data_IF_137679728229
#
_entry.id   IF_137679728229
#
_cell.length_a   1.000
_cell.length_b   1.000
_cell.length_c   1.000
_cell.angle_alpha   90.00
_cell.angle_beta   90.00
_cell.angle_gamma   90.00
#
_symmetry.space_group_name_H-M   'P 1'
#
loop_
_entity.id
_entity.type
_entity.pdbx_description
1 polymer ?
#
# COMPACT_ATOMS: atom_id res chain seq x y z
N UNK A 1 27.53 5.25 45.12
CA UNK A 1 28.62 5.18 43.77
C UNK A 1 29.07 6.60 43.82
N UNK A 2 30.64 6.53 44.46
CA UNK A 2 31.15 7.64 44.55
C UNK A 2 32.52 7.42 43.57
N UNK A 3 32.33 9.21 43.02
CA UNK A 3 33.29 9.17 41.42
C UNK A 3 34.30 9.69 42.44
N UNK A 4 35.96 9.54 42.68
CA UNK A 4 36.87 10.12 42.69
C UNK A 4 37.27 11.00 41.47
N UNK A 5 37.44 12.26 41.64
CA UNK A 5 38.12 13.31 40.95
C UNK A 5 39.73 12.67 40.61
N UNK A 6 40.04 12.45 39.33
CA UNK A 6 42.05 12.36 39.09
C UNK A 6 42.71 13.67 39.34
N UNK A 7 43.30 13.60 40.01
CA UNK A 7 44.18 14.79 40.45
C UNK A 7 45.67 14.36 39.38
N UNK A 8 45.77 14.89 38.54
CA UNK A 8 46.36 15.20 37.48
C UNK A 8 47.70 15.75 38.36
N UNK A 9 48.93 15.56 38.93
CA UNK A 9 50.43 15.75 39.25
C UNK A 9 50.99 16.43 37.94
N UNK A 10 51.11 17.61 37.86
CA UNK A 10 52.27 18.26 36.72
C UNK A 10 53.46 17.62 36.25
N UNK A 11 53.39 17.08 35.79
CA UNK A 11 54.71 16.06 35.61
C UNK A 11 55.49 17.24 34.27
N UNK A 12 55.92 17.54 34.40
CA UNK A 12 57.20 18.77 33.70
C UNK A 12 57.82 17.39 33.14
N UNK A 13 57.63 17.51 31.39
CA UNK A 13 58.11 16.72 30.47
C UNK A 13 58.96 17.84 29.81
N UNK A 14 60.66 17.60 29.85
CA UNK A 14 61.32 18.24 29.80
C UNK A 14 61.16 17.53 28.31
N UNK A 15 61.03 18.03 27.19
CA UNK A 15 60.76 17.92 26.03
C UNK A 15 62.07 18.53 25.25
N UNK A 16 63.20 17.73 25.33
CA UNK A 16 64.54 18.37 24.34
C UNK A 16 64.08 18.04 22.86
N UNK A 17 64.27 19.47 22.17
CA UNK A 17 63.22 19.80 20.72
C UNK A 17 64.45 19.20 19.69
N UNK A 18 63.78 18.37 19.82
CA UNK A 18 63.93 17.02 18.36
C UNK A 18 63.51 18.59 17.14
N UNK A 19 64.57 18.81 16.11
CA UNK A 19 65.00 19.72 15.40
C UNK A 19 63.84 19.15 14.31
N UNK A 20 62.70 19.55 14.59
CA UNK A 20 61.35 19.42 13.32
C UNK A 20 61.68 20.15 12.42
N UNK A 21 62.77 19.83 11.17
CA UNK A 21 62.80 20.16 10.00
C UNK A 21 61.75 20.67 9.56
N UNK A 22 60.92 21.30 9.06
CA UNK A 22 60.06 22.32 8.20
C UNK A 22 59.48 21.18 7.39
N UNK A 23 58.30 20.51 7.88
CA UNK A 23 57.63 20.00 6.72
C UNK A 23 56.32 20.63 6.58
N UNK A 24 56.69 21.98 5.53
CA UNK A 24 55.57 22.83 4.63
C UNK A 24 54.98 21.66 3.94
N UNK A 25 53.39 21.43 4.68
CA UNK A 25 52.72 20.51 4.03
C UNK A 25 52.20 21.33 2.67
N UNK A 26 52.25 20.82 0.96
CA UNK A 26 52.24 22.02 0.26
C UNK A 26 50.64 22.47 0.37
N UNK A 27 50.39 23.83 0.41
CA UNK A 27 48.96 24.80 0.07
C UNK A 27 48.11 23.84 -0.69
N UNK A 28 47.29 22.93 -0.58
CA UNK A 28 46.50 22.37 -1.66
C UNK A 28 46.02 23.48 -2.28
N UNK A 29 46.56 23.52 -3.60
CA UNK A 29 46.18 24.77 -4.85
C UNK A 29 44.36 24.70 -4.54
N UNK A 30 43.64 25.31 -4.68
CA UNK A 30 42.46 26.10 -4.75
C UNK A 30 42.23 26.18 -6.32
N UNK A 31 41.64 25.11 -7.11
CA UNK A 31 41.34 25.81 -8.03
C UNK A 31 40.07 26.06 -8.08
N UNK A 32 39.75 27.07 -8.70
CA UNK A 32 38.27 28.22 -9.04
C UNK A 32 37.74 27.17 -10.16
N UNK A 33 36.28 26.94 -9.54
CA UNK A 33 35.43 26.53 -10.33
C UNK A 33 35.19 27.33 -11.77
N UNK A 34 35.46 26.43 -13.09
CA UNK A 34 35.25 27.01 -14.30
C UNK A 34 33.57 27.53 -14.68
N UNK A 35 33.39 28.64 -15.23
CA UNK A 35 31.89 28.32 -16.05
C UNK A 35 30.89 27.30 -16.38
N UNK A 36 31.97 26.65 -17.20
CA UNK A 36 31.65 25.16 -17.67
C UNK A 36 31.50 24.70 -16.75
N UNK A 37 32.45 23.82 -15.61
CA UNK A 37 31.87 23.22 -15.11
C UNK A 37 30.61 23.46 -14.14
N UNK A 38 29.78 24.63 -14.00
CA UNK A 38 28.59 24.47 -13.15
C UNK A 38 27.90 24.43 -14.75
N UNK A 39 27.90 25.32 -15.25
CA UNK A 39 26.58 25.03 -16.82
C UNK A 39 26.86 23.31 -16.65
N UNK A 40 27.89 22.78 -17.01
CA UNK A 40 27.67 20.98 -16.80
C UNK A 40 26.92 19.84 -15.63
N UNK A 41 27.49 20.72 -14.18
CA UNK A 41 26.74 20.11 -12.93
C UNK A 41 24.92 20.98 -12.90
N UNK A 42 24.70 21.91 -13.64
CA UNK A 42 23.18 21.74 -13.91
C UNK A 42 22.84 20.93 -15.26
N UNK A 43 23.11 21.12 -16.39
CA UNK A 43 22.55 20.06 -16.81
C UNK A 43 22.22 18.65 -16.45
N UNK A 44 23.28 18.17 -15.99
CA UNK A 44 23.19 16.78 -14.91
C UNK A 44 22.30 17.00 -13.87
N UNK A 45 21.83 17.69 -13.07
CA UNK A 45 21.25 18.01 -12.27
C UNK A 45 19.66 17.89 -12.65
N UNK A 46 19.66 18.65 -13.84
CA UNK A 46 18.10 19.43 -14.61
C UNK A 46 17.75 17.69 -14.95
N UNK A 47 18.78 16.63 -15.70
CA UNK A 47 18.22 15.33 -15.94
C UNK A 47 17.92 14.44 -14.60
N UNK A 48 18.83 14.57 -13.97
CA UNK A 48 18.56 13.69 -12.60
C UNK A 48 17.62 13.81 -11.97
N UNK A 49 16.50 15.39 -12.22
CA UNK A 49 15.69 15.81 -11.49
C UNK A 49 14.68 15.16 -12.21
N UNK A 50 14.74 15.21 -14.18
CA UNK A 50 13.93 14.46 -14.19
C UNK A 50 13.39 12.92 -14.59
N UNK A 51 14.15 12.55 -14.57
CA UNK A 51 14.44 10.98 -14.16
C UNK A 51 13.65 10.33 -12.82
N UNK A 52 13.67 11.25 -11.60
CA UNK A 52 13.29 11.06 -10.56
C UNK A 52 11.66 11.37 -10.53
N UNK A 53 11.55 12.72 -11.29
CA UNK A 53 9.83 13.12 -11.60
C UNK A 53 9.33 11.77 -11.96
N UNK A 54 9.97 11.08 -13.06
CA UNK A 54 9.35 10.13 -14.03
C UNK A 54 8.72 9.26 -12.83
N UNK A 55 10.04 8.35 -11.94
CA UNK A 55 9.89 7.69 -11.03
C UNK A 55 8.62 7.91 -10.09
N UNK A 56 8.76 9.09 -9.86
CA UNK A 56 7.91 9.63 -8.47
C UNK A 56 6.42 8.93 -9.29
N UNK A 57 6.12 9.65 -10.46
CA UNK A 57 4.67 9.53 -11.17
C UNK A 57 4.27 7.84 -11.16
N UNK A 58 5.65 6.92 -11.84
CA UNK A 58 5.45 5.92 -11.79
C UNK A 58 4.79 4.94 -10.24
N UNK A 59 5.50 5.13 -9.15
CA UNK A 59 5.53 4.69 -7.94
C UNK A 59 4.18 5.03 -7.35
N UNK A 60 3.49 6.11 -7.45
CA UNK A 60 2.02 6.98 -7.43
C UNK A 60 1.10 6.14 -8.39
N UNK A 61 1.54 5.80 -9.29
CA UNK A 61 0.44 5.05 -10.29
C UNK A 61 0.28 3.15 -9.47
N UNK A 62 1.53 2.71 -9.01
CA UNK A 62 1.34 1.22 -8.38
C UNK A 62 0.83 1.52 -6.94
N UNK A 63 0.87 2.68 -6.43
CA UNK A 63 0.66 2.67 -4.92
C UNK A 63 -1.09 2.86 -5.03
N UNK A 64 -1.83 3.45 -5.70
CA UNK A 64 -2.76 3.36 -5.88
C UNK A 64 -3.72 2.50 -7.00
N UNK A 65 -2.87 1.23 -7.77
CA UNK A 65 -2.99 -0.37 -8.22
C UNK A 65 -3.36 -1.04 -6.97
N UNK A 66 -2.48 -1.20 -5.47
CA UNK A 66 -1.92 -1.66 -4.10
C UNK A 66 -3.56 -1.33 -3.92
N UNK A 67 -3.54 -0.07 -3.48
CA UNK A 67 -4.63 -0.04 -2.49
C UNK A 67 -5.56 -0.16 -3.13
N UNK A 68 -6.22 0.12 -4.21
CA UNK A 68 -7.53 -0.84 -4.92
C UNK A 68 -7.66 -2.51 -4.71
N UNK A 69 -6.25 -2.90 -4.85
CA UNK A 69 -6.48 -4.27 -4.20
C UNK A 69 -6.56 -4.83 -3.29
N UNK A 70 -5.92 -3.88 -2.01
CA UNK A 70 -6.23 -4.11 -0.77
C UNK A 70 -8.04 -3.30 -0.20
N UNK A 71 -8.34 -2.90 -0.93
CA UNK A 71 -9.88 -2.67 -0.76
C UNK A 71 -10.57 -3.58 -1.18
N UNK A 72 -10.45 -4.21 -2.44
CA UNK A 72 -10.74 -5.19 -2.88
C UNK A 72 -10.87 -6.31 -1.88
N UNK A 73 -9.82 -6.85 -1.58
CA UNK A 73 -9.37 -7.92 -0.33
C UNK A 73 -10.30 -7.92 0.69
N UNK A 74 -10.32 -6.31 1.36
CA UNK A 74 -11.52 -6.23 2.03
C UNK A 74 -12.10 -6.38 2.33
N UNK A 75 -12.85 -5.85 1.45
CA UNK A 75 -14.00 -6.07 1.03
C UNK A 75 -14.44 -7.75 0.29
N UNK A 76 -13.84 -8.28 0.08
CA UNK A 76 -13.62 -9.85 -0.24
C UNK A 76 -14.07 -10.69 1.03
N UNK A 77 -12.73 -10.18 1.94
CA UNK A 77 -12.91 -10.96 3.43
C UNK A 77 -14.12 -10.60 3.99
N UNK A 78 -15.32 -9.06 4.10
CA UNK A 78 -16.03 -9.00 4.78
C UNK A 78 -17.07 -9.94 4.04
N UNK A 79 -17.13 -10.18 2.60
CA UNK A 79 -18.54 -10.98 2.28
C UNK A 79 -18.16 -12.72 2.69
N UNK A 80 -16.96 -12.87 2.62
CA UNK A 80 -16.41 -14.11 3.27
C UNK A 80 -16.95 -14.71 4.68
N UNK A 81 -16.60 -13.55 5.48
CA UNK A 81 -17.08 -13.60 7.08
C UNK A 81 -18.79 -13.90 7.36
N UNK A 82 -19.59 -13.15 6.46
CA UNK A 82 -20.74 -12.83 6.28
C UNK A 82 -21.29 -13.95 5.64
N UNK A 83 -20.52 -15.13 4.79
CA UNK A 83 -21.16 -16.12 4.43
C UNK A 83 -20.70 -17.03 5.75
N UNK A 84 -19.71 -17.27 6.02
CA UNK A 84 -19.35 -17.82 7.12
C UNK A 84 -20.08 -17.88 8.30
N UNK A 85 -20.47 -16.43 8.99
CA UNK A 85 -21.66 -16.22 9.51
C UNK A 85 -22.74 -17.36 9.62
N UNK A 86 -23.29 -17.12 8.21
CA UNK A 86 -24.39 -17.51 8.01
C UNK A 86 -24.86 -18.62 7.20
N UNK A 87 -24.19 -19.77 7.46
CA UNK A 87 -23.02 -20.74 6.72
C UNK A 87 -25.04 -21.78 6.23
N UNK A 88 -25.89 -21.80 7.12
CA UNK A 88 -26.91 -22.35 6.66
C UNK A 88 -27.88 -21.82 5.31
N UNK A 89 -27.35 -20.68 4.98
CA UNK A 89 -27.78 -20.17 3.74
C UNK A 89 -27.24 -19.46 2.77
N UNK A 90 -26.02 -20.59 2.57
CA UNK A 90 -24.96 -20.03 1.89
C UNK A 90 -25.15 -20.11 -0.01
N UNK A 91 -26.05 -21.17 0.05
CA UNK A 91 -26.28 -21.21 -1.27
C UNK A 91 -27.49 -19.80 -1.96
N UNK A 92 -28.12 -19.02 -0.63
CA UNK A 92 -28.97 -18.00 -1.30
C UNK A 92 -27.72 -16.65 -1.25
N UNK A 93 -26.17 -16.79 -1.25
CA UNK A 93 -25.64 -16.05 -1.56
C UNK A 93 -25.40 -16.01 -3.50
N UNK A 94 -25.49 -16.76 -3.89
CA UNK A 94 -25.34 -16.94 -5.27
C UNK A 94 -25.99 -15.48 -5.98
N UNK A 95 -24.94 -15.53 -6.22
CA UNK A 95 -25.20 -14.11 -7.55
C UNK A 95 -24.55 -13.78 -8.53
N UNK A 96 -24.81 -13.51 -9.49
CA UNK A 96 -24.08 -12.58 -10.98
C UNK A 96 -24.75 -11.69 -11.13
N UNK A 97 -23.68 -10.52 -11.60
CA UNK A 97 -23.84 -9.40 -11.27
C UNK A 97 -24.16 -8.52 -10.53
N UNK A 98 -23.61 -8.22 -9.24
CA UNK A 98 -24.00 -8.25 -7.87
C UNK A 98 -24.80 -6.27 -8.42
N UNK A 99 -24.10 -5.62 -9.11
CA UNK A 99 -23.64 -4.23 -9.18
C UNK A 99 -25.39 -3.91 -9.77
N UNK A 100 -26.39 -5.26 -11.04
CA UNK A 100 -27.38 -5.07 -11.96
C UNK A 100 -28.18 -5.57 -10.40
N UNK A 101 -28.27 -6.20 -9.64
CA UNK A 101 -29.07 -7.06 -8.64
C UNK A 101 -30.38 -5.76 -7.97
N UNK A 102 -31.47 -6.00 -7.60
CA UNK A 102 -32.74 -5.06 -7.51
C UNK A 102 -32.31 -5.43 -5.72
N UNK A 103 -32.51 -4.52 -4.84
CA UNK A 103 -32.22 -4.79 -3.76
C UNK A 103 -33.99 -5.38 -3.13
N UNK A 104 -33.45 -6.14 -2.08
CA UNK A 104 -34.53 -7.01 -1.62
C UNK A 104 -35.16 -6.22 -0.35
N UNK A 105 -34.61 -5.20 0.16
CA UNK A 105 -35.75 -4.07 0.91
C UNK A 105 -35.04 -4.42 2.63
N UNK A 106 -33.98 -5.67 2.71
CA UNK A 106 -33.55 -6.12 3.99
C UNK A 106 -34.38 -6.64 4.60
N UNK A 107 -34.19 -7.43 5.87
CA UNK A 107 -34.98 -7.71 6.68
C UNK A 107 -35.04 -6.34 8.31
N UNK A 108 -36.05 -6.58 8.32
CA UNK A 108 -36.71 -5.49 9.43
C UNK A 108 -37.19 -6.07 10.99
N UNK A 109 -37.73 -7.20 10.78
CA UNK A 109 -38.19 -7.91 12.11
C UNK A 109 -38.16 -9.36 11.73
N UNK A 110 -37.42 -10.08 12.64
CA UNK A 110 -37.58 -11.89 12.67
C UNK A 110 -37.35 -12.45 11.39
N UNK A 111 -35.88 -12.31 11.24
CA UNK A 111 -34.80 -12.45 9.77
C UNK A 111 -34.57 -13.85 9.94
N UNK A 112 -35.04 -14.61 8.77
CA UNK A 112 -34.42 -16.11 8.44
C UNK A 112 -32.74 -15.88 7.96
N UNK A 113 -32.57 -16.62 7.99
CA UNK A 113 -31.11 -17.25 7.13
C UNK A 113 -31.28 -16.57 5.38
N UNK A 114 -32.18 -16.88 5.18
CA UNK A 114 -32.47 -16.50 3.36
C UNK A 114 -32.26 -15.16 3.57
N UNK A 115 -33.31 -14.11 4.68
CA UNK A 115 -33.15 -13.20 4.31
C UNK A 115 -32.29 -11.89 5.03
N UNK A 116 -31.32 -12.86 5.99
CA UNK A 116 -29.99 -12.36 6.26
C UNK A 116 -29.03 -12.24 5.18
N UNK A 117 -28.89 -13.03 4.45
CA UNK A 117 -28.66 -13.24 2.82
C UNK A 117 -28.46 -12.16 2.51
N UNK A 118 -30.05 -12.03 1.50
CA UNK A 118 -30.52 -10.76 1.12
C UNK A 118 -29.92 -9.47 1.55
N UNK A 119 -30.21 -9.04 2.81
CA UNK A 119 -29.52 -7.81 3.50
C UNK A 119 -28.16 -8.01 3.06
N UNK A 120 -27.53 -9.12 3.26
CA UNK A 120 -25.99 -8.81 3.27
C UNK A 120 -25.56 -8.31 2.54
N UNK A 121 -26.14 -9.10 0.97
CA UNK A 121 -26.36 -8.89 -0.82
C UNK A 121 -26.51 -7.57 -0.82
N UNK A 122 -27.53 -7.03 0.12
CA UNK A 122 -27.96 -5.32 -0.63
C UNK A 122 -26.88 -4.60 0.22
N UNK A 123 -26.27 -5.00 1.70
CA UNK A 123 -25.44 -4.08 1.96
C UNK A 123 -23.84 -4.01 1.45
N UNK A 124 -23.70 -5.14 1.16
CA UNK A 124 -22.31 -5.30 0.42
C UNK A 124 -22.67 -4.82 -1.06
N UNK A 125 -23.35 -4.65 -1.86
CA UNK A 125 -23.76 -3.90 -3.28
C UNK A 125 -23.54 -2.68 -2.79
N UNK A 126 -24.04 -1.93 -1.82
CA UNK A 126 -23.93 -0.23 -1.36
C UNK A 126 -22.26 -0.30 -1.09
N UNK A 127 -21.84 -1.16 -0.15
CA UNK A 127 -19.99 -0.86 0.10
C UNK A 127 -19.03 -0.84 -1.12
N UNK A 128 -19.83 -1.74 -2.58
CA UNK A 128 -19.05 -1.65 -3.45
C UNK A 128 -19.41 -0.42 -4.24
N UNK A 129 -20.12 0.31 -4.14
CA UNK A 129 -20.50 1.01 -5.41
C UNK A 129 -20.11 2.36 -4.87
N UNK A 130 -19.84 2.61 -2.78
CA UNK A 130 -19.45 3.76 -2.07
C UNK A 130 -18.09 3.48 -2.14
N UNK A 131 -17.38 2.23 -2.60
CA UNK A 131 -15.79 2.06 -2.71
C UNK A 131 -14.64 3.04 -3.94
N UNK A 132 -13.70 2.69 -3.38
CA UNK A 132 -12.66 3.59 -3.59
C UNK A 132 -12.60 2.51 -5.61
N UNK A 133 -13.20 1.60 -5.64
CA UNK A 133 -13.39 1.35 -7.43
C UNK A 133 -13.88 1.63 -8.15
N UNK A 134 -13.90 1.46 -9.12
CA UNK A 134 -14.36 2.39 -10.09
C UNK A 134 -14.90 1.46 -10.96
N UNK A 135 -16.42 1.59 -11.43
CA UNK A 135 -17.28 0.24 -11.67
C UNK A 135 -17.68 -0.86 -11.37
N UNK A 136 -17.06 -1.02 -9.91
CA UNK A 136 -17.21 -2.24 -9.01
C UNK A 136 -18.27 -2.92 -9.44
N UNK A 137 -18.03 -4.49 -9.46
CA UNK A 137 -18.87 -5.28 -9.78
C UNK A 137 -18.79 -6.88 -9.21
N UNK A 138 -19.44 -7.67 -9.12
CA UNK A 138 -18.92 -8.78 -8.01
C UNK A 138 -19.90 -10.03 -8.33
N UNK A 139 -19.24 -11.41 -8.91
CA UNK A 139 -20.42 -12.14 -8.92
C UNK A 139 -19.92 -13.34 -7.72
N UNK A 140 -20.63 -14.14 -7.11
CA UNK A 140 -20.41 -15.43 -6.13
C UNK A 140 -21.20 -16.20 -6.58
N UNK A 141 -20.26 -17.54 -6.73
CA UNK A 141 -20.92 -19.05 -7.35
C UNK A 141 -20.63 -19.82 -5.69
N UNK A 142 -21.45 -20.31 -5.94
CA UNK A 142 -21.44 -21.42 -4.88
C UNK A 142 -21.40 -23.11 -5.40
N UNK A 143 -20.23 -23.38 -5.06
CA UNK A 143 -20.64 -25.22 -5.49
C UNK A 143 -20.35 -26.37 -4.20
N UNK A 144 -21.37 -26.69 -3.35
CA UNK A 144 -21.67 -27.43 -2.59
C UNK A 144 -21.06 -26.38 -1.37
N UNK A 145 -19.71 -26.89 -0.53
CA UNK A 145 -19.20 -25.81 0.54
C UNK A 145 -17.66 -24.73 -0.47
N UNK A 146 -17.69 -24.92 -1.45
CA UNK A 146 -16.54 -24.30 -1.91
C UNK A 146 -17.25 -22.65 -2.68
N UNK A 147 -16.74 -21.37 -2.20
CA UNK A 147 -17.64 -20.48 -2.86
C UNK A 147 -16.43 -19.35 -3.63
N UNK A 148 -16.79 -19.48 -4.59
CA UNK A 148 -16.31 -18.10 -5.46
C UNK A 148 -16.64 -17.14 -5.50
N UNK A 149 -16.18 -16.07 -5.00
CA UNK A 149 -16.34 -14.40 -5.58
C UNK A 149 -15.39 -13.85 -6.25
N UNK A 150 -16.30 -13.90 -7.13
CA UNK A 150 -14.92 -12.78 -8.08
C UNK A 150 -15.37 -11.18 -7.84
N UNK A 151 -14.26 -10.59 -7.86
CA UNK A 151 -14.69 -9.27 -8.24
C UNK A 151 -14.18 -8.83 -9.15
N UNK A 152 -14.64 -7.58 -9.83
CA UNK A 152 -14.49 -6.71 -10.81
C UNK A 152 -14.54 -5.09 -10.90
N UNK A 153 -13.59 -4.74 -11.38
CA UNK A 153 -13.38 -3.02 -11.38
C UNK A 153 -12.68 -2.65 -12.24
N UNK A 154 -12.79 -1.10 -12.95
CA UNK A 154 -11.80 -0.71 -13.74
C UNK A 154 -10.56 0.06 -13.06
N UNK A 155 -9.81 0.28 -13.64
CA UNK A 155 -8.68 1.45 -13.39
C UNK A 155 -9.36 2.98 -13.90
N UNK A 156 -9.44 3.60 -12.90
CA UNK A 156 -10.15 5.34 -12.85
C UNK A 156 -9.36 6.10 -14.48
N UNK A 157 -7.98 5.21 -14.60
CA UNK A 157 -7.44 6.48 -15.32
C UNK A 157 -7.02 5.53 -17.03
N UNK A 158 -6.68 4.68 -17.11
CA UNK A 158 -6.82 3.76 -18.46
C UNK A 158 -8.05 3.15 -18.59
N UNK A 159 -8.98 2.88 -17.31
CA UNK A 159 -10.27 2.43 -18.19
C UNK A 159 -9.68 0.74 -18.12
N UNK A 160 -8.75 0.02 -18.22
CA UNK A 160 -8.64 -1.43 -17.87
C UNK A 160 -9.28 -2.03 -16.93
N UNK A 161 -10.26 -3.40 -17.24
CA UNK A 161 -11.11 -4.20 -16.56
C UNK A 161 -9.61 -4.66 -15.64
N UNK A 162 -10.13 -4.79 -14.60
CA UNK A 162 -9.95 -5.80 -12.97
C UNK A 162 -10.31 -6.48 -12.92
N UNK A 163 -9.54 -7.96 -12.57
CA UNK A 163 -10.34 -9.22 -11.96
C UNK A 163 -9.54 -9.70 -10.73
N UNK A 164 -10.17 -9.90 -9.76
CA UNK A 164 -9.37 -10.69 -8.74
C UNK A 164 -10.69 -12.04 -8.41
N UNK A 165 -9.97 -12.82 -8.22
CA UNK A 165 -10.98 -14.38 -7.64
C UNK A 165 -10.72 -14.57 -6.37
N UNK A 166 -11.60 -14.94 -5.43
CA UNK A 166 -11.26 -15.39 -3.84
C UNK A 166 -12.34 -16.73 -3.76
N UNK A 167 -11.56 -17.42 -3.63
CA UNK A 167 -12.14 -18.86 -3.07
C UNK A 167 -11.99 -19.41 -1.69
N UNK A 168 -12.92 -19.66 -1.14
CA UNK A 168 -12.60 -19.82 0.12
C UNK A 168 -14.24 -21.66 0.15
N UNK A 169 -13.79 -21.99 1.80
CA UNK A 169 -14.78 -23.07 2.07
C UNK A 169 -15.20 -23.14 3.08
N UNK A 170 -16.73 -23.03 3.38
CA UNK A 170 -17.47 -23.12 4.35
C UNK A 170 -17.37 -23.99 5.55
N UNK A 171 -17.29 -23.48 6.25
CA UNK A 171 -16.98 -24.53 7.59
C UNK A 171 -18.71 -25.05 8.08
N UNK A 172 -19.32 -25.95 8.23
CA UNK A 172 -20.50 -26.35 8.60
C UNK A 172 -20.06 -26.51 10.57
#
# INVERSE_FOLDING_TARGET
>A
MNIRQINLTNTNMNFSSADYGHLSSPPFRQRGVGLVEVLVALLLLSIALLGMARLQLETMQDQRLSYNRTVAHLLAQEMAERIQANADAVDNYSVSNLKSRELSGGCSKECTSEDLASQDLDDWQENLQDSTLTDADADIAVDDSEVTLTLRWQDARSGEAREEVFIFEVLE
#
